data_IF_780593667076
#
_entry.id   IF_780593667076
#
_cell.length_a   1.000
_cell.length_b   1.000
_cell.length_c   1.000
_cell.angle_alpha   90.00
_cell.angle_beta   90.00
_cell.angle_gamma   90.00
#
_symmetry.space_group_name_H-M   'P 1'
#
loop_
_entity.id
_entity.type
_entity.pdbx_description
1 polymer ?
#
# COMPACT_ATOMS: atom_id res chain seq x y z
N UNK A 1 -11.46 73.07 59.32
CA UNK A 1 -11.55 71.82 58.18
C UNK A 1 -12.46 70.90 58.46
N UNK A 2 -13.28 70.36 58.38
CA UNK A 2 -14.30 69.39 58.53
C UNK A 2 -14.15 68.14 57.78
N UNK A 3 -13.51 67.18 58.85
CA UNK A 3 -13.41 65.97 58.51
C UNK A 3 -14.08 65.27 57.71
N UNK A 4 -14.86 65.69 58.36
CA UNK A 4 -16.31 64.77 58.01
C UNK A 4 -16.99 64.49 56.06
N UNK A 5 -16.31 65.84 55.90
CA UNK A 5 -16.46 66.18 54.37
C UNK A 5 -15.56 65.44 54.13
N UNK A 6 -13.90 65.84 53.98
CA UNK A 6 -12.68 64.59 53.52
C UNK A 6 -13.18 63.11 53.65
N UNK A 7 -13.54 63.11 54.61
CA UNK A 7 -14.39 61.32 55.15
C UNK A 7 -14.99 60.35 54.33
N UNK A 8 -16.31 61.24 53.83
CA UNK A 8 -17.36 61.29 52.65
C UNK A 8 -16.76 60.85 51.25
N UNK A 9 -15.96 61.96 51.47
CA UNK A 9 -15.17 62.43 49.91
C UNK A 9 -14.05 61.28 49.39
N UNK A 10 -13.65 60.67 50.08
CA UNK A 10 -12.56 59.62 50.38
C UNK A 10 -13.67 58.55 50.21
N UNK A 11 -14.56 58.27 50.93
CA UNK A 11 -15.30 57.12 50.64
C UNK A 11 -16.02 56.81 49.39
N UNK A 12 -16.21 57.69 48.74
CA UNK A 12 -16.78 58.00 47.65
C UNK A 12 -15.98 57.44 46.52
N UNK A 13 -14.71 57.97 46.43
CA UNK A 13 -13.86 57.71 45.92
C UNK A 13 -13.03 56.11 45.67
N UNK A 14 -13.18 56.05 46.93
CA UNK A 14 -12.69 54.18 47.11
C UNK A 14 -13.80 53.02 46.84
N UNK A 15 -14.93 53.98 46.71
CA UNK A 15 -15.97 53.06 46.14
C UNK A 15 -15.93 53.51 44.64
N UNK A 16 -15.82 54.46 44.17
CA UNK A 16 -15.83 54.69 42.59
C UNK A 16 -14.67 53.95 42.00
N UNK A 17 -13.47 53.87 42.66
CA UNK A 17 -11.73 52.83 42.47
C UNK A 17 -12.48 51.42 42.44
N UNK A 18 -13.18 50.71 43.41
CA UNK A 18 -13.23 49.35 43.70
C UNK A 18 -14.78 49.34 42.19
N UNK A 19 -15.23 50.05 42.19
CA UNK A 19 -15.98 49.54 40.71
C UNK A 19 -15.63 49.96 39.31
N UNK A 20 -14.35 50.31 39.13
CA UNK A 20 -13.61 50.89 38.10
C UNK A 20 -12.69 49.39 37.85
N UNK A 21 -12.36 48.91 39.26
CA UNK A 21 -11.28 47.95 39.09
C UNK A 21 -12.23 46.73 39.24
N UNK A 22 -13.49 46.45 39.63
CA UNK A 22 -14.14 45.30 39.06
C UNK A 22 -14.74 45.89 37.75
N UNK A 23 -14.82 46.49 37.02
CA UNK A 23 -14.89 46.39 35.24
C UNK A 23 -13.91 46.11 34.67
N UNK A 24 -12.97 46.29 34.87
CA UNK A 24 -11.37 45.98 34.43
C UNK A 24 -11.21 44.93 34.70
N UNK A 25 -11.01 44.30 35.46
CA UNK A 25 -11.31 42.62 35.74
C UNK A 25 -12.17 42.03 35.02
N UNK A 26 -13.60 42.29 34.76
CA UNK A 26 -14.50 42.20 33.44
C UNK A 26 -13.97 42.20 32.54
N UNK A 27 -13.40 43.08 31.99
CA UNK A 27 -13.00 43.12 30.77
C UNK A 27 -11.59 42.08 30.31
N UNK A 28 -10.62 42.07 31.49
CA UNK A 28 -9.39 41.22 31.50
C UNK A 28 -9.93 39.45 31.45
N UNK A 29 -11.22 39.28 32.07
CA UNK A 29 -11.79 38.30 31.53
C UNK A 29 -12.36 37.58 30.77
N UNK A 30 -13.11 38.42 30.15
CA UNK A 30 -13.50 38.83 28.78
C UNK A 30 -12.42 38.38 27.11
N UNK A 31 -11.61 39.01 27.71
CA UNK A 31 -10.30 39.25 26.75
C UNK A 31 -9.21 37.76 27.01
N UNK A 32 -9.16 37.01 27.85
CA UNK A 32 -8.65 35.29 27.99
C UNK A 32 -9.94 34.56 27.74
N UNK A 33 -11.12 34.55 28.07
CA UNK A 33 -12.50 33.54 27.51
C UNK A 33 -12.17 33.53 26.10
N UNK A 34 -12.17 34.76 25.20
CA UNK A 34 -12.64 34.58 23.73
C UNK A 34 -10.35 34.09 23.35
N UNK A 35 -9.69 34.75 24.42
CA UNK A 35 -8.30 33.73 23.73
C UNK A 35 -8.38 32.16 23.51
N UNK A 36 -8.94 31.78 24.97
CA UNK A 36 -9.07 30.69 25.32
C UNK A 36 -9.81 29.85 23.82
N UNK A 37 -11.07 30.10 23.78
CA UNK A 37 -11.81 29.70 22.45
C UNK A 37 -11.06 29.87 21.08
N UNK A 38 -10.04 30.94 20.78
CA UNK A 38 -9.53 30.75 20.29
C UNK A 38 -8.56 29.84 19.65
N UNK A 39 -7.80 29.66 21.16
CA UNK A 39 -6.46 28.53 20.96
C UNK A 39 -7.34 27.54 20.88
N UNK A 40 -8.19 26.41 21.30
CA UNK A 40 -9.21 25.62 21.22
C UNK A 40 -9.52 25.49 20.03
N UNK A 41 -9.88 26.33 18.81
CA UNK A 41 -10.34 25.89 17.64
C UNK A 41 -9.22 26.00 16.87
N UNK A 42 -7.95 26.75 17.07
CA UNK A 42 -7.17 26.78 16.52
C UNK A 42 -6.19 25.46 16.62
N UNK A 43 -5.69 25.20 17.85
CA UNK A 43 -5.55 23.72 18.22
C UNK A 43 -6.51 22.08 17.01
N UNK A 44 -7.58 22.57 17.29
CA UNK A 44 -8.98 21.56 16.90
C UNK A 44 -8.39 21.45 14.86
N UNK A 45 -7.94 22.94 14.37
CA UNK A 45 -7.70 23.13 13.31
C UNK A 45 -6.25 22.93 13.07
N UNK A 46 -5.38 22.72 13.43
CA UNK A 46 -3.95 21.43 13.65
C UNK A 46 -4.22 20.74 13.18
N UNK A 47 -5.15 20.04 14.06
CA UNK A 47 -5.39 18.54 13.96
C UNK A 47 -5.70 18.16 12.81
N UNK A 48 -6.95 18.64 12.53
CA UNK A 48 -7.61 18.26 11.12
C UNK A 48 -7.02 18.81 9.94
N UNK A 49 -5.94 19.51 10.06
CA UNK A 49 -4.84 19.90 8.96
C UNK A 49 -3.37 18.83 8.97
N UNK A 50 -3.35 18.55 9.77
CA UNK A 50 -2.09 17.50 10.00
C UNK A 50 -2.82 16.32 9.67
N UNK A 51 -3.94 15.59 9.69
CA UNK A 51 -4.38 14.48 9.47
C UNK A 51 -4.28 14.30 7.94
N UNK A 52 -5.36 15.52 7.50
CA UNK A 52 -5.65 15.77 5.71
C UNK A 52 -4.64 16.06 5.20
N UNK A 53 -3.08 16.56 6.09
CA UNK A 53 -2.13 16.73 5.28
C UNK A 53 -1.64 15.42 5.22
N UNK A 54 -1.21 14.62 5.92
CA UNK A 54 -0.37 13.51 6.07
C UNK A 54 -1.69 12.62 5.45
N UNK A 55 -2.38 12.45 4.65
CA UNK A 55 -3.58 11.59 4.15
C UNK A 55 -3.51 12.13 2.63
N UNK A 56 -3.34 13.30 1.91
CA UNK A 56 -2.94 13.68 1.10
C UNK A 56 -1.45 13.45 0.43
N UNK A 57 -1.06 13.50 1.05
CA UNK A 57 0.80 13.51 0.65
C UNK A 57 0.81 12.29 0.98
N UNK A 58 0.63 11.27 1.75
CA UNK A 58 0.84 9.70 1.80
C UNK A 58 -0.14 8.98 0.65
N UNK A 59 -0.88 9.49 0.32
CA UNK A 59 -1.57 9.02 -1.02
C UNK A 59 -0.90 9.08 -2.29
N UNK A 60 -0.20 10.59 -2.08
CA UNK A 60 0.62 11.29 -3.26
C UNK A 60 2.26 10.23 -2.85
N UNK A 61 2.73 10.02 -2.35
CA UNK A 61 4.04 8.83 -2.45
C UNK A 61 3.44 7.47 -2.50
N UNK A 62 2.29 7.07 -1.95
CA UNK A 62 1.94 5.88 -2.19
C UNK A 62 1.84 5.45 -3.58
N UNK A 63 1.28 6.14 -4.11
CA UNK A 63 1.04 6.26 -5.50
C UNK A 63 2.24 6.47 -6.92
N UNK A 64 2.97 7.29 -6.35
CA UNK A 64 4.59 7.68 -6.94
C UNK A 64 5.69 5.92 -6.86
N UNK A 65 5.08 5.95 -5.28
CA UNK A 65 6.11 4.58 -5.41
C UNK A 65 5.64 3.36 -6.03
N UNK A 66 3.98 3.44 -6.51
CA UNK A 66 3.73 2.28 -7.16
C UNK A 66 4.01 2.49 -8.79
N UNK A 67 3.74 3.62 -9.24
CA UNK A 67 4.13 3.96 -10.57
C UNK A 67 5.65 3.96 -10.78
N UNK A 68 6.52 4.18 -9.57
CA UNK A 68 7.58 3.82 -9.82
C UNK A 68 7.96 2.48 -9.99
N UNK A 69 7.07 1.12 -9.05
CA UNK A 69 7.42 0.05 -9.90
C UNK A 69 7.00 -0.36 -11.07
N UNK A 70 5.68 0.41 -11.31
CA UNK A 70 5.66 -0.40 -12.60
C UNK A 70 6.59 0.04 -13.78
N UNK A 71 7.18 1.63 -13.82
CA UNK A 71 7.94 2.26 -14.89
C UNK A 71 9.01 1.24 -15.05
N UNK A 72 9.39 0.51 -14.06
CA UNK A 72 11.06 -0.06 -13.67
C UNK A 72 10.56 -1.67 -14.37
N UNK A 73 9.20 -1.93 -13.97
CA UNK A 73 8.49 -3.43 -14.77
C UNK A 73 8.32 -3.29 -16.16
N UNK A 74 8.24 -2.06 -17.09
CA UNK A 74 7.60 -1.49 -18.51
C UNK A 74 9.28 -1.58 -19.02
N UNK A 75 10.56 -1.14 -17.97
CA UNK A 75 11.54 -0.92 -18.83
C UNK A 75 12.21 -2.10 -19.02
N UNK A 76 12.20 -2.91 -18.26
CA UNK A 76 12.68 -4.16 -17.92
C UNK A 76 12.54 -5.11 -19.08
N UNK A 77 10.40 -4.93 -19.24
CA UNK A 77 10.46 -5.92 -20.34
C UNK A 77 10.41 -5.51 -21.59
N UNK A 78 10.89 -4.06 -21.66
CA UNK A 78 10.78 -3.46 -22.94
C UNK A 78 12.15 -4.00 -23.64
N UNK A 79 12.98 -3.66 -22.58
CA UNK A 79 14.39 -4.44 -22.85
C UNK A 79 14.60 -5.92 -23.19
N UNK A 80 13.59 -6.62 -22.67
CA UNK A 80 13.50 -8.05 -23.43
C UNK A 80 12.25 -8.50 -24.32
N UNK A 81 12.07 -7.62 -25.25
CA UNK A 81 11.05 -7.49 -26.15
C UNK A 81 9.56 -8.85 -25.48
N UNK A 82 9.18 -8.27 -24.44
CA UNK A 82 8.04 -8.17 -24.21
C UNK A 82 7.55 -6.95 -23.35
N UNK A 83 5.97 -7.19 -23.16
CA UNK A 83 4.60 -6.09 -22.56
C UNK A 83 3.96 -6.27 -21.35
N UNK A 84 3.53 -5.84 -20.83
CA UNK A 84 2.57 -5.58 -19.62
C UNK A 84 1.78 -4.99 -19.87
N UNK A 85 0.45 -5.92 -19.25
CA UNK A 85 -1.07 -5.48 -19.22
C UNK A 85 -1.45 -5.38 -18.21
N UNK A 86 -2.40 -4.89 -17.68
CA UNK A 86 -3.32 -4.74 -16.31
C UNK A 86 -4.48 -5.64 -16.25
N UNK A 87 -4.21 -6.69 -17.27
CA UNK A 87 -5.44 -7.68 -17.41
C UNK A 87 -5.18 -8.95 -16.51
N UNK A 88 -5.97 -9.85 -16.33
CA UNK A 88 -5.38 -10.94 -15.66
C UNK A 88 -5.98 -11.81 -16.54
N UNK A 89 -5.69 -12.87 -16.05
CA UNK A 89 -6.07 -14.69 -16.37
C UNK A 89 -7.67 -14.17 -15.85
N UNK A 90 -8.23 -14.66 -16.99
CA UNK A 90 -9.96 -14.87 -16.58
C UNK A 90 -10.06 -16.31 -15.49
N UNK A 91 -10.82 -15.95 -14.81
CA UNK A 91 -11.40 -17.01 -14.12
C UNK A 91 -11.89 -18.62 -14.80
N UNK A 92 -12.74 -18.38 -15.85
CA UNK A 92 -13.63 -19.33 -16.19
C UNK A 92 -12.35 -20.36 -17.37
N UNK A 93 -11.64 -18.81 -18.01
CA UNK A 93 -10.21 -19.89 -18.77
C UNK A 93 -9.28 -20.74 -17.98
N UNK A 94 -9.08 -20.13 -16.28
CA UNK A 94 -8.67 -20.69 -15.60
C UNK A 94 -8.91 -22.50 -15.16
N UNK A 95 -10.52 -22.31 -14.81
CA UNK A 95 -10.96 -23.34 -14.54
C UNK A 95 -11.13 -24.29 -15.55
N UNK A 96 -10.95 -24.02 -16.89
CA UNK A 96 -10.87 -25.12 -17.92
C UNK A 96 -9.41 -25.91 -18.18
N UNK A 97 -8.34 -25.32 -17.36
CA UNK A 97 -7.32 -26.09 -17.02
C UNK A 97 -7.33 -27.39 -16.31
N UNK A 98 -8.50 -27.08 -15.64
CA UNK A 98 -8.62 -28.12 -14.85
C UNK A 98 -7.75 -29.21 -14.30
N UNK A 99 -7.03 -28.12 -13.06
CA UNK A 99 -6.26 -28.70 -12.30
C UNK A 99 -7.14 -29.60 -11.09
N UNK A 100 -6.12 -30.56 -10.17
CA UNK A 100 -6.48 -31.20 -9.12
C UNK A 100 -7.11 -30.58 -7.68
N UNK A 101 -7.83 -29.30 -7.94
CA UNK A 101 -8.74 -28.50 -7.11
C UNK A 101 -9.66 -27.80 -7.78
N UNK A 102 -10.41 -27.95 -6.61
CA UNK A 102 -11.46 -26.83 -6.94
C UNK A 102 -11.32 -25.14 -6.46
N UNK A 103 -11.49 -23.83 -6.90
CA UNK A 103 -11.37 -22.54 -7.01
C UNK A 103 -12.50 -21.91 -6.50
N UNK A 104 -11.88 -20.66 -5.80
CA UNK A 104 -12.71 -20.01 -4.72
C UNK A 104 -12.38 -18.74 -5.04
N UNK A 105 -12.64 -17.50 -4.52
CA UNK A 105 -11.98 -16.64 -4.57
C UNK A 105 -10.91 -15.89 -5.57
N UNK A 106 -11.33 -16.39 -6.62
CA UNK A 106 -9.75 -15.86 -8.30
C UNK A 106 -9.68 -14.96 -7.83
N UNK A 107 -8.54 -15.05 -8.28
CA UNK A 107 -7.91 -12.96 -8.47
C UNK A 107 -6.72 -13.10 -9.41
N UNK A 108 -6.75 -12.53 -10.52
CA UNK A 108 -5.55 -12.28 -11.38
C UNK A 108 -5.62 -10.53 -11.94
N UNK A 109 -4.71 -9.87 -12.11
CA UNK A 109 -4.70 -8.53 -12.60
C UNK A 109 -3.84 -8.13 -12.96
N UNK A 110 -2.52 -8.98 -13.57
CA UNK A 110 -1.08 -8.13 -14.45
C UNK A 110 -0.96 -9.64 -15.26
N UNK A 111 -0.55 -9.21 -16.84
CA UNK A 111 -0.26 -10.35 -17.58
C UNK A 111 1.32 -9.86 -17.92
N UNK A 112 2.29 -10.48 -18.38
CA UNK A 112 3.62 -10.51 -18.67
C UNK A 112 3.65 -11.13 -19.52
N UNK A 113 3.73 -10.71 -21.26
CA UNK A 113 3.53 -11.23 -22.22
C UNK A 113 5.44 -11.01 -23.19
N UNK A 114 5.74 -12.10 -22.52
CA UNK A 114 7.00 -12.66 -23.76
C UNK A 114 6.94 -13.41 -25.07
N UNK A 115 7.85 -12.86 -25.80
CA UNK A 115 7.51 -13.83 -27.01
C UNK A 115 7.33 -15.34 -27.27
N UNK A 116 7.84 -16.18 -26.23
CA UNK A 116 7.84 -17.47 -26.20
C UNK A 116 6.76 -17.97 -25.32
N UNK A 117 6.21 -17.31 -24.50
CA UNK A 117 5.45 -17.35 -23.16
C UNK A 117 4.81 -16.41 -22.55
N UNK A 118 4.01 -16.51 -21.66
CA UNK A 118 3.05 -15.74 -20.74
C UNK A 118 3.25 -15.72 -19.67
N UNK A 119 2.72 -14.84 -18.63
CA UNK A 119 2.90 -15.17 -17.08
C UNK A 119 1.60 -14.22 -16.32
N UNK A 120 0.75 -14.73 -15.50
CA UNK A 120 -0.46 -14.30 -15.15
C UNK A 120 0.07 -14.35 -13.54
N UNK A 121 -0.25 -13.10 -13.04
CA UNK A 121 -0.15 -13.13 -11.53
C UNK A 121 -1.63 -13.71 -11.00
N UNK A 122 -1.68 -14.59 -10.48
CA UNK A 122 -2.97 -15.49 -9.76
C UNK A 122 -2.85 -15.92 -8.09
N UNK A 123 -4.05 -15.55 -7.66
CA UNK A 123 -4.21 -15.83 -5.89
C UNK A 123 -5.43 -16.17 -6.23
N UNK A 124 -5.75 -17.66 -5.39
CA UNK A 124 -7.46 -18.11 -5.42
C UNK A 124 -7.31 -19.08 -3.96
N UNK A 125 -8.33 -19.20 -3.73
CA UNK A 125 -8.52 -20.21 -2.46
C UNK A 125 -9.23 -21.61 -2.81
N UNK A 126 -8.79 -22.49 -2.28
CA UNK A 126 -10.04 -23.59 -2.51
C UNK A 126 -11.39 -23.70 -1.59
N UNK A 127 -11.74 -24.39 -1.57
CA UNK A 127 -13.31 -24.57 -0.60
C UNK A 127 -12.90 -25.45 0.53
N UNK A 128 -11.56 -25.34 0.59
CA UNK A 128 -11.28 -26.14 2.39
C UNK A 128 -10.30 -24.76 3.07
N UNK A 129 -10.38 -23.64 2.01
CA UNK A 129 -10.21 -22.42 2.37
C UNK A 129 -8.03 -22.18 2.63
N UNK A 130 -7.46 -23.36 1.69
CA UNK A 130 -6.38 -23.02 1.63
C UNK A 130 -6.07 -22.17 0.60
N UNK A 131 -5.11 -21.09 0.92
CA UNK A 131 -4.94 -19.82 0.14
C UNK A 131 -3.39 -20.47 -0.95
N UNK A 132 -3.88 -19.72 -2.61
CA UNK A 132 -2.50 -19.75 -2.93
C UNK A 132 -2.21 -18.36 -3.46
N UNK A 133 -1.39 -17.93 -3.45
CA UNK A 133 -0.33 -16.83 -4.17
C UNK A 133 0.64 -17.60 -5.15
N UNK A 134 0.98 -16.26 -6.13
CA UNK A 134 1.80 -16.67 -7.30
C UNK A 134 1.36 -16.26 -8.59
N UNK A 135 2.37 -17.61 -9.72
CA UNK A 135 2.10 -17.20 -10.90
C UNK A 135 1.87 -17.77 -11.83
N UNK A 136 0.72 -18.12 -12.73
CA UNK A 136 0.39 -18.85 -13.74
C UNK A 136 1.16 -18.89 -14.88
N UNK A 137 2.38 -19.35 -15.09
CA UNK A 137 3.54 -19.26 -16.47
C UNK A 137 2.27 -19.98 -18.00
N UNK A 138 2.53 -20.04 -18.92
CA UNK A 138 1.77 -20.55 -19.69
C UNK A 138 3.14 -20.43 -21.10
N UNK A 139 3.04 -21.51 -21.92
CA UNK A 139 4.19 -21.78 -22.64
C UNK A 139 4.04 -23.50 -23.41
N UNK A 140 3.65 -23.00 -24.55
CA UNK A 140 3.52 -24.27 -25.96
C UNK A 140 5.05 -24.96 -26.04
N UNK A 141 6.16 -24.52 -25.21
CA UNK A 141 7.51 -24.93 -25.01
C UNK A 141 7.86 -25.57 -23.66
N UNK A 142 6.68 -25.85 -23.12
CA UNK A 142 7.35 -25.99 -21.32
C UNK A 142 7.78 -27.45 -21.67
N UNK A 143 8.67 -27.94 -20.46
CA UNK A 143 8.81 -28.94 -20.31
C UNK A 143 8.01 -30.46 -20.00
N UNK A 144 8.34 -31.40 -20.11
CA UNK A 144 7.00 -32.43 -20.06
C UNK A 144 7.88 -33.04 -18.46
N UNK A 145 8.75 -32.72 -18.32
CA UNK A 145 9.17 -33.35 -17.04
C UNK A 145 9.63 -32.53 -15.34
N UNK A 146 8.79 -31.42 -15.55
CA UNK A 146 8.58 -31.05 -14.50
C UNK A 146 8.65 -31.35 -13.10
N UNK A 147 9.22 -31.70 -12.17
CA UNK A 147 9.00 -32.15 -11.36
C UNK A 147 8.16 -31.38 -10.07
N UNK A 148 6.75 -32.17 -9.75
CA UNK A 148 5.46 -31.17 -9.18
C UNK A 148 5.85 -31.54 -7.62
N UNK A 149 5.28 -30.04 -7.18
CA UNK A 149 5.57 -30.12 -5.45
C UNK A 149 4.01 -30.84 -4.98
N UNK A 150 4.60 -31.85 -3.90
CA UNK A 150 3.32 -32.70 -3.91
C UNK A 150 2.01 -31.66 -3.02
N UNK A 151 2.14 -30.42 -2.58
CA UNK A 151 1.29 -29.57 -2.23
C UNK A 151 1.62 -28.30 -2.47
N UNK A 152 0.63 -27.85 -3.86
CA UNK A 152 1.36 -26.56 -4.04
C UNK A 152 0.48 -25.26 -2.85
N UNK A 153 -0.38 -25.40 -2.42
CA UNK A 153 -0.56 -24.59 -1.03
C UNK A 153 0.23 -24.97 0.24
N UNK A 154 0.95 -25.22 0.10
CA UNK A 154 2.24 -25.06 1.29
C UNK A 154 2.48 -23.49 1.75
N UNK A 155 2.34 -23.28 2.97
CA UNK A 155 2.95 -21.97 3.22
C UNK A 155 4.40 -21.68 2.74
N UNK A 156 4.38 -20.88 2.26
CA UNK A 156 6.40 -20.44 2.13
C UNK A 156 6.83 -19.57 3.00
N UNK A 157 7.98 -19.61 3.00
CA UNK A 157 8.46 -18.99 4.04
C UNK A 157 9.25 -18.24 3.58
N UNK A 158 10.09 -18.10 2.28
CA UNK A 158 10.71 -17.24 1.68
C UNK A 158 10.30 -16.42 0.83
N UNK A 159 10.73 -15.38 1.34
CA UNK A 159 10.22 -13.95 0.32
C UNK A 159 10.29 -13.67 -1.03
N UNK A 160 11.52 -14.15 -1.65
CA UNK A 160 12.25 -13.92 -2.84
C UNK A 160 11.65 -14.78 -3.53
N UNK A 161 11.68 -14.71 -5.05
CA UNK A 161 11.14 -15.70 -5.91
C UNK A 161 11.36 -16.89 -6.24
N UNK A 162 10.88 -17.74 -6.00
CA UNK A 162 11.34 -19.67 -5.87
C UNK A 162 10.52 -20.25 -6.96
N UNK A 163 11.58 -21.03 -7.34
CA UNK A 163 10.62 -21.70 -8.73
C UNK A 163 10.79 -23.64 -7.90
N UNK A 164 11.20 -23.81 -6.42
CA UNK A 164 10.48 -25.00 -5.89
C UNK A 164 9.41 -25.62 -6.07
N UNK A 165 8.30 -24.49 -5.75
CA UNK A 165 6.79 -25.11 -5.31
C UNK A 165 6.36 -25.13 -6.90
N UNK A 166 6.29 -25.90 -7.68
CA UNK A 166 5.43 -25.98 -8.89
C UNK A 166 4.88 -27.25 -9.26
N UNK A 167 3.49 -26.33 -9.78
CA UNK A 167 2.71 -27.92 -9.87
C UNK A 167 1.85 -27.62 -11.70
N UNK A 168 2.60 -28.04 -13.01
CA UNK A 168 2.25 -28.17 -14.21
C UNK A 168 0.95 -29.12 -14.65
N UNK A 169 0.32 -28.62 -15.37
CA UNK A 169 -0.88 -29.15 -16.22
C UNK A 169 -0.77 -28.60 -17.76
N UNK A 170 -0.39 -29.85 -18.68
CA UNK A 170 -0.40 -29.58 -19.78
C UNK A 170 0.19 -28.34 -20.24
N UNK A 171 0.53 -27.32 -20.87
CA UNK A 171 1.36 -26.10 -21.67
C UNK A 171 1.31 -24.90 -20.07
N UNK A 172 0.63 -25.18 -18.95
CA UNK A 172 0.73 -24.39 -18.00
C UNK A 172 1.12 -24.78 -16.86
N UNK A 173 2.09 -23.78 -16.13
CA UNK A 173 2.78 -24.02 -14.93
C UNK A 173 2.37 -23.05 -13.66
N UNK A 174 1.63 -23.66 -12.47
CA UNK A 174 1.90 -22.76 -11.53
C UNK A 174 3.22 -22.65 -10.52
N UNK A 175 3.69 -21.76 -10.27
CA UNK A 175 4.33 -21.24 -9.14
C UNK A 175 4.15 -20.56 -8.29
N UNK A 176 4.55 -21.31 -6.64
CA UNK A 176 4.10 -20.79 -5.65
C UNK A 176 4.77 -19.66 -5.69
N UNK A 177 4.63 -18.27 -5.25
CA UNK A 177 5.68 -17.22 -4.68
C UNK A 177 4.35 -15.94 -3.97
N UNK A 178 5.74 -15.49 -2.72
CA UNK A 178 4.89 -14.35 -2.38
C UNK A 178 5.07 -13.16 -3.05
N UNK A 179 6.09 -12.67 -3.76
CA UNK A 179 6.26 -11.68 -4.58
C UNK A 179 6.52 -12.13 -6.04
N UNK A 180 5.76 -11.00 -6.93
CA UNK A 180 5.69 -11.13 -8.56
C UNK A 180 7.46 -10.43 -8.62
N UNK A 181 7.84 -11.53 -10.07
CA UNK A 181 9.32 -11.48 -9.96
C UNK A 181 9.69 -10.35 -10.78
N UNK A 182 8.98 -9.73 -11.43
CA UNK A 182 9.00 -8.25 -11.92
C UNK A 182 8.92 -7.01 -11.43
N UNK A 183 8.24 -7.53 -10.19
CA UNK A 183 7.93 -6.00 -9.43
C UNK A 183 8.99 -5.56 -8.05
N UNK A 184 9.76 -4.25 -8.42
CA UNK A 184 10.98 -3.72 -8.03
C UNK A 184 10.64 -3.79 -6.13
N UNK A 185 11.55 -4.04 -5.70
CA UNK A 185 11.68 -3.76 -4.20
C UNK A 185 12.02 -2.11 -4.14
N UNK A 186 11.71 -1.23 -3.71
CA UNK A 186 12.34 0.17 -3.46
C UNK A 186 12.80 0.10 -2.07
N UNK A 187 13.58 -0.51 -1.48
CA UNK A 187 14.22 -0.76 -0.47
C UNK A 187 15.56 -0.81 -0.95
N UNK A 188 16.17 -1.21 -2.50
CA UNK A 188 17.09 -1.31 -2.58
C UNK A 188 17.21 -0.65 -4.40
N UNK A 189 18.66 -0.76 -4.53
CA UNK A 189 18.46 0.20 -5.40
C UNK A 189 18.01 -0.50 -6.94
N UNK A 190 17.99 0.28 -7.75
CA UNK A 190 17.55 -0.04 -9.35
C UNK A 190 18.04 -0.89 -9.96
N UNK A 191 19.57 -0.85 -9.96
CA UNK A 191 20.56 -1.60 -10.53
C UNK A 191 20.53 -3.71 -10.18
N UNK A 192 20.23 -3.39 -8.48
CA UNK A 192 20.48 -4.35 -8.09
C UNK A 192 18.76 -5.07 -8.29
N UNK A 193 17.51 -4.44 -8.10
CA UNK A 193 16.57 -4.82 -9.20
C UNK A 193 16.52 -5.60 -10.33
N UNK A 194 17.04 -4.94 -10.97
CA UNK A 194 17.25 -5.42 -12.43
C UNK A 194 18.47 -6.74 -12.58
N UNK A 195 18.96 -7.28 -11.63
CA UNK A 195 19.62 -8.31 -11.53
C UNK A 195 18.99 -9.03 -11.26
N UNK A 196 18.04 -8.69 -10.40
CA UNK A 196 17.48 -10.21 -9.84
C UNK A 196 16.23 -9.63 -10.91
N UNK A 197 15.48 -9.26 -11.40
CA UNK A 197 14.89 -9.42 -12.53
C UNK A 197 15.40 -10.51 -13.68
N UNK A 198 16.78 -9.90 -14.11
CA UNK A 198 17.43 -11.12 -15.07
C UNK A 198 17.42 -12.97 -14.15
N UNK A 199 18.03 -12.55 -12.89
CA UNK A 199 18.02 -14.04 -12.42
C UNK A 199 16.68 -14.74 -12.22
N UNK A 200 15.46 -13.80 -12.28
CA UNK A 200 14.37 -14.54 -12.54
C UNK A 200 13.89 -14.79 -13.50
N UNK A 201 14.02 -14.29 -14.87
CA UNK A 201 13.96 -14.36 -15.59
C UNK A 201 14.34 -15.51 -16.47
N UNK A 202 15.90 -15.74 -15.67
CA UNK A 202 16.43 -17.45 -16.48
C UNK A 202 16.14 -18.46 -15.78
N UNK A 203 15.27 -18.49 -13.89
CA UNK A 203 14.70 -18.96 -13.35
C UNK A 203 13.59 -19.85 -13.85
N UNK A 204 12.70 -19.09 -14.85
CA UNK A 204 11.46 -19.14 -15.64
C UNK A 204 12.07 -19.69 -16.78
N UNK A 205 13.04 -19.23 -17.69
CA UNK A 205 13.44 -19.78 -19.02
C UNK A 205 13.90 -21.25 -18.81
N UNK A 206 14.32 -21.34 -17.17
CA UNK A 206 14.96 -23.05 -17.13
C UNK A 206 13.52 -24.27 -17.39
N UNK A 207 12.05 -23.44 -17.28
CA UNK A 207 10.77 -24.34 -17.82
C UNK A 207 11.17 -24.71 -18.95
N UNK A 208 11.21 -23.88 -19.84
CA UNK A 208 11.28 -23.74 -21.50
C UNK A 208 12.11 -24.75 -21.83
N UNK A 209 11.86 -25.40 -23.57
CA UNK A 209 12.59 -26.15 -24.03
C UNK A 209 13.08 -25.65 -25.14
#
# INVERSE_FOLDING_TARGET
MDFETIRQALNKRLKALQILAFAEALIIFFLIFQFSKDLIIALFGSVLAGVLFFRILGKKLMWGRKELIFKMCEEFLKQNNASFSKEGFKEEEFKQIAFDFSIKDYKSQNTFAFKDFTLYDVCFKDELGNFFCGILLYSKKLKQDINPCKNIFQKLKEKEFSTQNVLQKDDFLLIASLKNPFFADLKISCELNFKIFKENLLKIYSFLQ
#
